data_IF_066331714718
#
_entry.id   IF_066331714718
#
_cell.length_a   1.000
_cell.length_b   1.000
_cell.length_c   1.000
_cell.angle_alpha   90.00
_cell.angle_beta   90.00
_cell.angle_gamma   90.00
#
_symmetry.space_group_name_H-M   'P 1'
#
loop_
_entity.id
_entity.type
_entity.pdbx_description
1 polymer ?
#
# COMPACT_ATOMS: atom_id res chain seq x y z
N UNK A 1 -14.14 23.01 -0.35
CA UNK A 1 -13.32 22.57 -1.83
C UNK A 1 -12.46 22.08 -1.48
N UNK A 2 -11.89 20.92 -2.13
CA UNK A 2 -10.16 20.21 -2.19
C UNK A 2 -9.17 19.99 -3.45
N UNK A 3 -8.40 20.80 -2.90
CA UNK A 3 -6.88 20.63 -3.30
C UNK A 3 -6.08 20.01 -3.41
N UNK A 4 -5.12 19.69 -4.26
CA UNK A 4 -4.03 18.69 -4.25
C UNK A 4 -3.14 19.23 -4.96
N UNK A 5 -1.76 18.84 -3.76
CA UNK A 5 -0.69 19.32 -4.38
C UNK A 5 0.65 17.82 -4.56
N UNK A 6 0.67 17.87 -5.53
CA UNK A 6 1.43 16.53 -6.86
C UNK A 6 -0.06 15.93 -7.43
N UNK A 7 0.35 16.02 -8.47
CA UNK A 7 -0.75 15.67 -9.64
C UNK A 7 0.21 13.84 -10.11
N UNK A 8 0.09 13.02 -9.29
CA UNK A 8 0.86 11.18 -9.20
C UNK A 8 -0.83 10.27 -9.46
N UNK A 9 0.07 9.06 -9.62
CA UNK A 9 -0.74 8.26 -10.02
C UNK A 9 -2.48 8.54 -8.81
N UNK A 10 -2.06 8.40 -7.19
CA UNK A 10 -2.95 8.59 -6.18
C UNK A 10 -3.27 9.89 -6.40
N UNK A 11 -2.82 11.02 -6.19
CA UNK A 11 -3.77 12.32 -6.47
C UNK A 11 -4.60 12.57 -7.76
N UNK A 12 -4.16 12.16 -8.65
CA UNK A 12 -5.30 12.46 -9.40
C UNK A 12 -6.45 11.27 -9.92
N UNK A 13 -6.43 10.15 -9.36
CA UNK A 13 -7.24 8.70 -8.91
C UNK A 13 -8.06 9.26 -8.20
N UNK A 14 -7.50 10.01 -6.61
CA UNK A 14 -8.12 10.25 -5.62
C UNK A 14 -9.66 11.59 -6.12
N UNK A 15 -8.33 12.47 -6.74
CA UNK A 15 -9.56 13.78 -6.96
C UNK A 15 -10.50 13.19 -7.92
N UNK A 16 -10.36 12.73 -8.94
CA UNK A 16 -11.23 12.02 -9.58
C UNK A 16 -12.72 10.98 -8.70
N UNK A 17 -11.94 10.40 -8.04
CA UNK A 17 -13.02 9.87 -7.43
C UNK A 17 -13.56 10.11 -6.15
N UNK A 18 -13.01 11.15 -5.80
CA UNK A 18 -14.01 12.29 -4.53
C UNK A 18 -14.74 13.12 -5.42
N UNK A 19 -14.53 13.71 -6.51
CA UNK A 19 -15.02 14.53 -7.56
C UNK A 19 -16.55 13.66 -8.09
N UNK A 20 -16.70 12.75 -8.26
CA UNK A 20 -17.46 11.39 -8.61
C UNK A 20 -18.35 11.14 -7.77
N UNK A 21 -17.67 11.18 -6.51
CA UNK A 21 -19.21 11.07 -5.12
C UNK A 21 -19.16 12.62 -4.53
N UNK A 22 -19.10 13.66 -5.22
CA UNK A 22 -20.42 15.12 -5.10
C UNK A 22 -18.69 15.72 -4.41
N UNK A 23 -17.64 15.12 -4.13
CA UNK A 23 -16.51 16.59 -3.68
C UNK A 23 -16.12 17.20 -4.85
N UNK A 24 -16.14 18.59 -4.60
CA UNK A 24 -15.77 20.29 -5.05
C UNK A 24 -14.01 19.65 -5.18
N UNK A 25 -13.53 19.66 -6.22
CA UNK A 25 -11.82 20.03 -6.14
C UNK A 25 -11.70 21.43 -7.08
N UNK A 26 -11.05 22.35 -6.31
CA UNK A 26 -10.53 23.56 -6.59
C UNK A 26 -9.17 22.97 -7.64
N UNK A 27 -8.85 22.01 -7.81
CA UNK A 27 -7.50 21.82 -8.83
C UNK A 27 -6.31 21.20 -8.22
N UNK A 28 -4.99 21.28 -9.15
CA UNK A 28 -3.83 21.11 -8.68
C UNK A 28 -2.71 22.26 -9.00
N UNK A 29 -2.01 21.77 -7.65
CA UNK A 29 -0.53 22.64 -8.14
C UNK A 29 0.62 21.12 -7.98
N UNK A 30 1.12 21.59 -9.28
CA UNK A 30 2.38 20.17 -9.38
C UNK A 30 2.95 20.68 -10.48
N UNK A 31 4.52 20.40 -10.05
CA UNK A 31 5.43 20.27 -11.27
C UNK A 31 5.33 18.99 -12.33
N UNK A 32 3.97 17.75 -12.39
CA UNK A 32 4.28 16.82 -13.14
C UNK A 32 3.23 17.18 -14.15
N UNK A 33 2.42 16.82 -15.18
CA UNK A 33 1.08 16.97 -15.97
C UNK A 33 0.00 16.90 -14.92
N UNK A 34 -0.81 17.58 -14.78
CA UNK A 34 -1.81 17.72 -14.32
C UNK A 34 -3.17 17.72 -15.80
N UNK A 35 -3.97 16.50 -15.32
CA UNK A 35 -4.72 16.13 -16.34
C UNK A 35 -5.75 17.32 -16.80
N UNK A 36 -5.48 17.82 -18.04
CA UNK A 36 -6.76 18.62 -18.05
C UNK A 36 -8.30 18.71 -18.01
N UNK A 37 -8.95 18.27 -17.64
CA UNK A 37 -10.34 18.00 -16.65
C UNK A 37 -10.35 18.21 -15.45
N UNK A 38 -8.50 18.96 -14.64
CA UNK A 38 -8.48 19.91 -13.58
C UNK A 38 -8.06 21.33 -13.79
N UNK A 39 -8.32 22.52 -12.93
CA UNK A 39 -7.59 23.57 -12.78
C UNK A 39 -6.21 23.05 -12.37
N UNK A 40 -5.22 23.73 -13.14
CA UNK A 40 -3.82 23.77 -13.12
C UNK A 40 -3.49 25.40 -12.19
N UNK A 41 -3.24 25.03 -11.21
CA UNK A 41 -2.83 26.42 -10.09
C UNK A 41 -1.06 26.47 -10.20
N UNK A 42 -0.32 27.88 -10.25
CA UNK A 42 0.96 28.53 -10.64
C UNK A 42 2.11 27.90 -9.47
N UNK A 43 1.38 28.26 -8.22
CA UNK A 43 1.95 27.75 -6.67
C UNK A 43 1.06 27.49 -5.67
N UNK A 44 2.15 26.75 -4.56
CA UNK A 44 1.51 25.68 -3.95
C UNK A 44 0.04 26.99 -3.13
N UNK A 45 0.48 28.46 -2.53
CA UNK A 45 -0.46 29.17 -2.28
C UNK A 45 -1.48 29.52 -2.26
N UNK A 46 -1.88 29.33 -4.28
CA UNK A 46 -3.02 29.82 -4.96
C UNK A 46 -4.11 28.01 -4.26
N UNK A 47 -3.51 27.25 -4.54
CA UNK A 47 -4.16 26.31 -4.26
C UNK A 47 -4.75 26.33 -2.64
N UNK A 48 -3.69 26.55 -2.21
CA UNK A 48 -4.36 26.60 -0.77
C UNK A 48 -5.29 27.72 -0.20
N UNK A 49 -5.14 28.91 -0.87
CA UNK A 49 -6.13 29.79 -0.65
C UNK A 49 -7.65 29.49 -1.63
N UNK A 50 -7.71 28.56 -2.20
CA UNK A 50 -8.58 28.01 -2.89
C UNK A 50 -9.29 26.93 -2.33
N UNK A 51 -8.76 25.84 -1.44
CA UNK A 51 -9.23 25.14 -0.75
C UNK A 51 -9.42 25.26 0.70
N UNK A 52 -10.28 23.98 1.07
CA UNK A 52 -10.41 23.98 2.44
C UNK A 52 -9.59 22.76 3.27
N UNK A 53 -9.93 21.51 2.20
CA UNK A 53 -8.54 20.27 2.49
C UNK A 53 -7.80 20.59 1.25
N UNK A 54 -6.64 20.07 2.24
CA UNK A 54 -5.63 20.31 1.18
C UNK A 54 -4.71 19.00 0.94
N UNK A 55 -4.66 18.36 -0.12
CA UNK A 55 -4.10 16.60 -0.03
C UNK A 55 -2.93 16.87 -0.78
N UNK A 56 -1.84 16.38 0.37
CA UNK A 56 0.09 16.35 -0.48
C UNK A 56 0.16 15.13 -0.81
N UNK A 57 0.01 15.16 -1.87
CA UNK A 57 -0.02 13.52 -2.71
C UNK A 57 1.64 13.37 -3.62
N UNK A 58 2.57 13.87 -3.06
CA UNK A 58 3.83 13.69 -3.59
C UNK A 58 4.32 12.56 -2.45
N UNK A 59 5.44 11.81 -3.55
CA UNK A 59 6.20 10.74 -2.91
C UNK A 59 6.25 10.97 -1.25
N UNK A 60 6.85 10.01 -0.48
CA UNK A 60 6.91 10.25 1.18
C UNK A 60 8.24 10.81 1.28
N UNK A 61 8.92 10.86 0.52
CA UNK A 61 10.32 11.91 0.72
C UNK A 61 10.10 13.18 0.65
N UNK A 62 9.16 13.14 -0.65
CA UNK A 62 8.94 14.80 -0.43
C UNK A 62 8.07 15.91 0.57
N UNK A 63 7.08 14.91 0.82
CA UNK A 63 5.80 15.63 1.71
C UNK A 63 6.81 16.66 2.84
N UNK A 64 7.57 16.40 3.61
CA UNK A 64 7.78 16.95 4.43
C UNK A 64 8.64 18.12 3.94
N UNK A 65 9.43 18.20 2.81
CA UNK A 65 9.83 19.65 2.24
C UNK A 65 9.05 20.38 1.28
N UNK A 66 7.82 19.50 0.48
CA UNK A 66 6.80 20.57 -0.18
C UNK A 66 5.93 21.28 1.25
N UNK A 67 6.08 20.68 2.40
CA UNK A 67 5.25 21.22 3.43
C UNK A 67 5.92 22.58 4.03
N UNK A 68 7.11 22.54 4.08
CA UNK A 68 7.78 23.69 4.34
C UNK A 68 8.22 24.71 3.82
N UNK A 69 7.84 24.23 2.38
CA UNK A 69 7.76 25.69 1.12
C UNK A 69 6.30 26.41 0.98
N UNK A 70 5.59 25.90 1.94
CA UNK A 70 4.05 26.72 2.04
C UNK A 70 4.56 27.64 3.21
N UNK A 71 4.02 28.90 3.19
CA UNK A 71 3.78 29.58 4.19
C UNK A 71 2.67 29.44 5.05
N UNK A 72 3.46 29.12 6.63
CA UNK A 72 2.28 28.75 7.60
C UNK A 72 1.19 29.42 8.06
N UNK A 73 1.24 30.88 7.22
CA UNK A 73 0.28 31.55 7.42
C UNK A 73 -1.09 31.41 6.55
N UNK A 74 -0.53 30.70 5.30
CA UNK A 74 -1.69 30.45 4.30
C UNK A 74 -2.72 29.42 4.61
N UNK A 75 -2.05 28.72 5.17
CA UNK A 75 -2.62 26.84 5.93
C UNK A 75 -3.57 27.51 7.25
N UNK A 76 -3.94 28.32 7.84
CA UNK A 76 -4.47 28.84 9.10
C UNK A 76 -5.91 28.22 8.65
N UNK A 77 -6.54 27.40 9.72
CA UNK A 77 -7.63 27.26 9.14
C UNK A 77 -7.98 26.02 8.40
N UNK A 78 -7.52 25.51 7.90
CA UNK A 78 -7.39 24.68 6.81
C UNK A 78 -6.88 23.47 7.49
N UNK A 79 -7.66 22.20 6.61
CA UNK A 79 -7.23 20.94 6.63
C UNK A 79 -6.23 20.05 6.01
N UNK A 80 -4.80 19.62 6.63
CA UNK A 80 -3.79 19.64 5.71
C UNK A 80 -4.11 17.73 5.75
N UNK A 81 -3.79 17.03 4.53
CA UNK A 81 -4.08 15.53 4.46
C UNK A 81 -2.56 15.37 3.97
N UNK A 82 -1.91 14.15 3.68
CA UNK A 82 -1.30 13.38 3.49
C UNK A 82 -1.76 11.99 3.02
N UNK A 83 -1.26 10.99 1.83
CA UNK A 83 -1.55 9.80 1.48
C UNK A 83 -0.58 8.54 2.15
N UNK A 84 0.62 9.13 2.70
CA UNK A 84 1.47 8.18 2.80
C UNK A 84 1.10 6.92 4.13
N UNK A 85 1.27 5.79 3.68
CA UNK A 85 1.34 4.70 4.82
C UNK A 85 2.33 4.75 5.93
N UNK A 86 3.73 5.43 5.41
CA UNK A 86 4.85 5.40 6.31
C UNK A 86 4.74 6.57 7.04
N UNK A 87 4.58 7.65 6.66
CA UNK A 87 4.96 8.76 7.58
C UNK A 87 3.55 9.23 8.57
N UNK A 88 3.57 10.06 9.56
CA UNK A 88 2.91 10.54 10.47
C UNK A 88 2.64 11.63 10.58
N UNK A 89 1.15 12.08 10.81
CA UNK A 89 1.06 13.70 10.63
C UNK A 89 1.62 14.50 10.99
N UNK A 90 2.90 14.27 12.07
CA UNK A 90 3.62 14.92 12.86
C UNK A 90 4.50 15.51 11.44
N UNK A 91 4.70 15.04 10.22
CA UNK A 91 5.35 15.46 9.30
C UNK A 91 5.19 17.03 9.15
N UNK A 92 3.88 17.60 9.37
CA UNK A 92 3.17 19.30 9.25
C UNK A 92 4.33 19.73 10.50
N UNK A 93 4.89 19.94 10.50
CA UNK A 93 5.53 20.83 11.84
C UNK A 93 4.89 22.03 11.91
N UNK A 94 4.74 22.01 13.04
CA UNK A 94 4.54 23.70 12.91
C UNK A 94 2.52 24.52 12.69
N UNK A 95 2.01 23.34 11.86
CA UNK A 95 0.29 23.01 11.98
C UNK A 95 -0.24 22.85 13.21
N UNK A 96 -1.51 23.00 13.29
CA UNK A 96 -2.39 23.07 14.16
C UNK A 96 -2.44 21.22 14.60
N UNK A 97 -2.31 20.92 15.60
CA UNK A 97 -2.05 19.20 15.31
C UNK A 97 -3.35 18.61 15.11
N UNK A 98 -4.60 19.38 15.57
CA UNK A 98 -6.10 18.93 15.70
C UNK A 98 -6.47 19.18 13.61
N UNK A 99 -5.87 19.77 12.78
CA UNK A 99 -6.04 20.07 11.57
C UNK A 99 -5.40 19.34 10.30
N UNK A 100 -4.62 18.64 10.98
CA UNK A 100 -3.51 17.65 10.04
C UNK A 100 -3.64 16.05 10.13
N UNK A 101 -3.96 15.07 9.35
CA UNK A 101 -4.06 13.68 9.16
C UNK A 101 -3.40 13.69 8.27
N UNK A 102 -2.88 12.03 8.24
CA UNK A 102 -2.33 11.24 7.26
C UNK A 102 -3.62 10.23 6.91
N UNK A 103 -4.24 10.13 5.66
CA UNK A 103 -5.12 9.39 5.32
C UNK A 103 -4.73 8.44 3.94
N UNK A 104 -4.35 6.85 3.94
CA UNK A 104 -3.82 6.32 3.33
C UNK A 104 -4.34 5.25 2.85
N UNK A 105 -4.92 5.08 1.70
CA UNK A 105 -5.71 4.33 0.97
C UNK A 105 -4.70 2.82 0.81
N UNK A 106 -4.75 1.40 1.51
CA UNK A 106 -4.18 0.20 0.86
C UNK A 106 -4.63 -0.01 -0.61
N UNK A 107 -4.25 0.55 -0.90
CA UNK A 107 -4.57 0.35 -2.79
C UNK A 107 -3.39 0.61 -3.34
N UNK A 108 -2.57 -0.43 -4.54
CA UNK A 108 -1.90 -0.01 -5.26
C UNK A 108 -2.02 0.61 -6.42
N UNK A 109 -1.59 2.16 -6.44
CA UNK A 109 -2.31 3.29 -8.24
C UNK A 109 -1.30 2.60 -8.62
N UNK A 110 -1.99 2.05 -10.29
CA UNK A 110 -0.86 1.87 -11.17
C UNK A 110 -0.81 2.92 -12.23
N UNK A 111 -1.97 3.66 -11.88
CA UNK A 111 -1.97 4.70 -12.97
C UNK A 111 -2.64 6.15 -12.69
N UNK A 112 -2.97 7.46 -12.98
CA UNK A 112 -3.38 8.19 -13.04
C UNK A 112 -4.81 7.93 -13.38
N UNK A 113 -5.63 6.93 -13.63
CA UNK A 113 -6.67 6.69 -14.15
C UNK A 113 -7.14 5.61 -13.07
N UNK A 114 -6.67 5.16 -12.16
CA UNK A 114 -7.29 3.86 -11.41
C UNK A 114 -8.79 3.99 -11.31
N UNK A 115 -9.57 3.09 -11.38
CA UNK A 115 -10.66 2.77 -11.82
C UNK A 115 -11.59 3.08 -10.34
N UNK A 116 -12.87 4.26 -10.51
CA UNK A 116 -13.23 4.32 -9.06
C UNK A 116 -14.12 3.13 -8.38
N UNK A 117 -14.46 2.20 -8.60
CA UNK A 117 -14.69 0.72 -8.00
C UNK A 117 -13.37 -0.27 -7.75
N UNK A 118 -11.89 0.22 -8.00
CA UNK A 118 -10.99 -0.40 -7.01
C UNK A 118 -10.51 0.72 -6.33
N UNK A 119 -11.20 2.41 -6.05
CA UNK A 119 -10.47 2.81 -5.30
C UNK A 119 -12.06 2.86 -4.02
N UNK A 120 -13.03 2.55 -4.52
CA UNK A 120 -14.45 2.26 -3.74
C UNK A 120 -14.20 0.67 -2.46
N UNK A 121 -13.13 -0.15 -2.77
CA UNK A 121 -13.18 -1.17 -2.32
C UNK A 121 -11.71 -0.95 -1.29
N UNK A 122 -11.03 0.49 -1.84
CA UNK A 122 -9.92 0.41 -1.16
C UNK A 122 -10.35 0.42 0.97
N UNK A 123 -9.77 0.24 1.83
CA UNK A 123 -9.84 0.17 2.94
C UNK A 123 -9.22 1.81 3.19
N UNK A 124 -9.38 2.81 4.21
CA UNK A 124 -8.54 3.65 4.45
C UNK A 124 -7.84 3.80 5.95
N UNK A 125 -7.25 4.27 6.05
CA UNK A 125 -6.15 4.28 7.15
C UNK A 125 -5.72 5.81 7.76
N UNK A 126 -6.41 6.03 8.58
CA UNK A 126 -6.64 7.38 9.58
C UNK A 126 -5.47 7.32 10.43
N UNK A 127 -4.78 8.75 10.41
CA UNK A 127 -3.39 8.97 11.64
C UNK A 127 -3.56 10.28 11.73
N UNK A 128 -3.97 10.90 12.71
CA UNK A 128 -3.84 13.05 13.00
C UNK A 128 -4.80 13.35 14.54
N UNK A 129 -5.84 14.57 14.05
CA UNK A 129 -6.20 15.53 15.14
C UNK A 129 -7.66 15.07 14.46
N UNK A 130 -8.26 15.38 15.97
CA UNK A 130 -10.16 15.05 15.79
C UNK A 130 -10.77 15.59 14.25
N UNK A 131 -10.54 16.88 14.28
CA UNK A 131 -11.25 17.65 13.46
C UNK A 131 -10.75 17.28 11.51
N UNK A 132 -9.69 16.91 11.42
CA UNK A 132 -9.13 16.59 10.44
C UNK A 132 -9.60 15.24 10.33
N UNK A 133 -9.05 14.09 11.29
CA UNK A 133 -10.33 12.85 10.87
C UNK A 133 -11.63 13.04 10.37
N UNK A 134 -12.17 13.76 11.61
CA UNK A 134 -13.75 13.39 11.03
C UNK A 134 -14.21 14.29 9.65
N UNK A 135 -13.52 14.64 9.43
CA UNK A 135 -13.89 15.88 7.92
C UNK A 135 -13.65 14.50 6.75
N UNK A 136 -12.26 13.99 6.97
CA UNK A 136 -12.07 13.27 5.85
C UNK A 136 -12.95 11.61 6.16
N UNK A 137 -13.40 11.57 7.47
CA UNK A 137 -14.07 10.26 7.18
C UNK A 137 -15.37 10.86 6.79
N UNK A 138 -16.24 11.77 6.71
CA UNK A 138 -17.38 12.15 6.22
C UNK A 138 -17.30 11.93 4.61
N UNK A 139 -15.92 12.59 4.20
CA UNK A 139 -15.84 12.52 2.75
C UNK A 139 -15.45 11.05 2.39
N UNK A 140 -15.06 9.84 2.96
CA UNK A 140 -15.10 8.90 3.10
C UNK A 140 -16.31 8.23 3.00
N UNK A 141 -17.22 8.14 4.30
CA UNK A 141 -18.17 7.77 4.23
C UNK A 141 -19.48 8.09 3.18
N UNK A 142 -19.26 9.68 2.67
CA UNK A 142 -19.98 9.41 0.75
C UNK A 142 -19.63 8.80 0.02
N UNK A 143 -18.15 8.77 -0.33
CA UNK A 143 -17.70 7.30 -1.47
C UNK A 143 -18.09 5.87 -0.85
N UNK A 144 -18.70 5.88 0.52
CA UNK A 144 -18.79 3.91 0.54
C UNK A 144 -17.54 3.84 0.98
N UNK A 145 -16.75 4.28 1.36
CA UNK A 145 -14.75 3.40 2.03
C UNK A 145 -14.81 3.11 3.23
N UNK A 146 -14.61 2.20 3.36
CA UNK A 146 -14.12 1.89 4.90
C UNK A 146 -13.15 2.49 5.90
N UNK A 147 -12.99 2.95 6.89
CA UNK A 147 -11.63 2.79 7.61
C UNK A 147 -11.62 2.42 8.56
N UNK A 148 -9.94 2.61 8.98
CA UNK A 148 -9.58 2.83 10.79
C UNK A 148 -9.03 3.68 11.05
N UNK A 149 -9.01 4.62 12.16
CA UNK A 149 -7.81 5.61 12.95
C UNK A 149 -7.10 4.77 13.52
N UNK A 150 -5.97 4.72 13.37
CA UNK A 150 -4.82 4.23 14.39
C UNK A 150 -3.82 5.32 14.77
N UNK A 151 -3.00 5.08 15.99
CA UNK A 151 -2.11 6.02 16.59
C UNK A 151 -1.01 6.18 15.43
N UNK A 152 -0.01 7.29 15.54
CA UNK A 152 0.87 7.28 14.80
C UNK A 152 2.17 5.97 15.39
N UNK A 153 2.36 5.70 16.55
CA UNK A 153 3.14 4.47 16.38
C UNK A 153 3.01 3.57 15.76
N UNK A 154 1.69 3.28 15.86
CA UNK A 154 1.79 1.63 14.82
C UNK A 154 2.06 1.75 13.84
N UNK A 155 2.17 3.38 12.60
CA UNK A 155 2.09 3.05 11.36
C UNK A 155 3.54 2.57 10.89
N UNK A 156 4.48 1.99 11.48
CA UNK A 156 5.57 1.39 10.79
C UNK A 156 5.24 0.05 10.78
N UNK A 157 4.45 -0.47 11.82
CA UNK A 157 3.92 -2.10 11.79
C UNK A 157 2.85 -1.96 10.49
N UNK A 158 2.16 -0.97 10.18
CA UNK A 158 0.82 -1.22 9.69
C UNK A 158 1.21 -1.14 8.38
N UNK A 159 2.12 -0.22 7.98
CA UNK A 159 3.23 0.16 6.71
C UNK A 159 4.02 -1.00 6.25
N UNK A 160 4.97 -1.69 7.32
CA UNK A 160 4.93 -3.21 6.97
C UNK A 160 4.50 -3.83 6.62
N UNK A 161 3.23 -4.43 7.20
CA UNK A 161 2.18 -5.42 6.77
C UNK A 161 1.80 -5.32 5.65
N UNK A 162 0.75 -3.36 5.25
CA UNK A 162 0.71 -3.49 3.82
C UNK A 162 1.82 -3.40 2.93
N UNK A 163 3.22 -3.55 2.90
CA UNK A 163 4.17 -3.84 2.21
C UNK A 163 4.55 -5.58 1.88
N UNK A 164 3.80 -6.11 2.99
CA UNK A 164 4.03 -8.23 2.80
C UNK A 164 3.10 -8.24 1.98
N UNK A 165 1.66 -7.62 2.15
CA UNK A 165 0.46 -7.89 1.63
C UNK A 165 1.02 -7.23 -0.26
N UNK A 166 1.90 -6.39 -0.34
CA UNK A 166 1.95 -5.68 -1.93
C UNK A 166 3.47 -6.51 -2.56
N UNK A 167 4.48 -5.55 -2.13
CA UNK A 167 5.28 -5.50 -2.70
C UNK A 167 6.15 -6.95 -2.19
N UNK A 168 6.31 -7.40 -1.31
CA UNK A 168 6.92 -8.57 -0.67
C UNK A 168 6.39 -10.19 -1.72
N UNK A 169 4.97 -9.79 -2.07
CA UNK A 169 4.46 -10.35 -2.63
C UNK A 169 5.07 -10.65 -3.80
N UNK A 170 5.41 -9.65 -4.80
CA UNK A 170 5.84 -9.35 -5.95
C UNK A 170 7.33 -10.31 -6.11
N UNK A 171 8.57 -9.82 -4.94
CA UNK A 171 9.46 -10.69 -4.23
C UNK A 171 9.12 -11.86 -4.68
N UNK A 172 8.12 -12.29 -4.04
CA UNK A 172 8.05 -13.58 -4.36
C UNK A 172 7.80 -14.59 -5.66
N UNK A 173 6.94 -13.75 -6.55
CA UNK A 173 6.78 -14.10 -7.61
C UNK A 173 8.13 -13.98 -8.75
N UNK A 174 8.51 -13.16 -8.41
CA UNK A 174 10.77 -12.84 -8.97
C UNK A 174 10.83 -13.95 -8.54
N UNK A 175 10.88 -15.02 -7.33
CA UNK A 175 11.70 -15.79 -6.94
C UNK A 175 11.23 -17.54 -8.20
N UNK A 176 10.20 -17.25 -7.67
CA UNK A 176 9.36 -18.33 -8.41
C UNK A 176 9.50 -18.52 -10.15
N UNK A 177 9.33 -17.15 -10.54
CA UNK A 177 10.09 -17.03 -12.11
C UNK A 177 10.93 -17.27 -12.77
N UNK A 178 12.37 -16.89 -11.49
CA UNK A 178 13.72 -17.57 -11.90
C UNK A 178 13.61 -19.06 -11.38
N UNK A 179 13.34 -19.58 -10.55
CA UNK A 179 13.42 -21.17 -10.63
C UNK A 179 12.81 -21.80 -11.45
N UNK A 180 11.51 -21.33 -12.20
CA UNK A 180 11.21 -21.74 -13.18
C UNK A 180 12.22 -21.42 -14.74
N UNK A 181 12.45 -20.45 -14.92
CA UNK A 181 13.87 -20.76 -15.79
C UNK A 181 14.86 -21.53 -15.51
N UNK A 182 15.33 -21.61 -14.45
CA UNK A 182 16.56 -22.77 -14.21
C UNK A 182 15.80 -23.96 -14.71
N UNK A 183 14.63 -24.17 -14.70
CA UNK A 183 13.98 -25.52 -15.00
C UNK A 183 13.40 -25.70 -16.69
N UNK A 184 14.50 -24.83 -17.36
CA UNK A 184 14.13 -24.74 -18.78
C UNK A 184 12.76 -23.45 -19.36
N UNK A 185 12.51 -23.58 -18.59
CA UNK A 185 10.88 -22.64 -19.39
C UNK A 185 11.71 -20.94 -19.77
N UNK A 186 11.19 -20.45 -20.80
CA UNK A 186 11.81 -19.32 -21.42
C UNK A 186 11.19 -18.23 -20.46
N UNK A 187 12.09 -17.00 -20.73
CA UNK A 187 11.88 -16.21 -19.25
C UNK A 187 10.28 -15.61 -19.50
N UNK A 188 9.78 -15.06 -20.92
CA UNK A 188 8.69 -14.89 -21.30
C UNK A 188 7.79 -15.83 -21.20
N UNK A 189 7.68 -17.14 -20.90
CA UNK A 189 6.56 -17.58 -20.36
C UNK A 189 6.58 -18.00 -19.09
N UNK A 190 7.61 -17.88 -18.38
CA UNK A 190 7.62 -18.17 -16.80
C UNK A 190 6.59 -17.95 -16.19
N UNK A 191 6.46 -16.30 -16.09
CA UNK A 191 5.25 -15.53 -15.47
C UNK A 191 4.18 -15.87 -15.76
N UNK A 192 4.06 -16.17 -17.04
CA UNK A 192 2.36 -16.57 -17.40
C UNK A 192 2.16 -17.75 -17.18
N UNK A 193 2.73 -18.67 -16.87
CA UNK A 193 2.55 -20.54 -16.84
C UNK A 193 2.26 -20.33 -15.37
N UNK A 194 2.62 -19.28 -13.92
CA UNK A 194 2.88 -19.07 -12.89
C UNK A 194 1.34 -18.28 -12.62
N UNK A 195 1.22 -17.60 -13.39
CA UNK A 195 0.19 -16.57 -13.04
C UNK A 195 -1.27 -17.56 -12.88
N UNK A 196 -2.15 -18.35 -13.22
CA UNK A 196 -3.38 -19.16 -12.93
C UNK A 196 -3.26 -19.72 -11.58
N UNK A 197 -1.69 -19.69 -10.83
CA UNK A 197 -1.77 -20.57 -9.69
C UNK A 197 -1.76 -19.08 -8.81
N UNK A 198 -0.80 -18.17 -9.15
CA UNK A 198 -1.32 -17.18 -8.45
C UNK A 198 -2.33 -16.42 -8.03
N UNK A 199 -3.16 -16.34 -8.93
CA UNK A 199 -4.86 -15.64 -9.19
C UNK A 199 -5.22 -16.60 -8.28
N UNK A 200 -5.52 -17.81 -8.62
CA UNK A 200 -6.30 -18.93 -7.58
C UNK A 200 -5.71 -19.07 -6.28
N UNK A 201 -4.51 -18.95 -5.96
CA UNK A 201 -3.76 -18.88 -4.74
C UNK A 201 -4.69 -17.66 -3.65
N UNK A 202 -4.59 -16.37 -4.39
CA UNK A 202 -4.89 -14.85 -3.25
C UNK A 202 -6.37 -14.70 -3.48
N UNK A 203 -6.84 -15.21 -4.43
CA UNK A 203 -8.69 -15.53 -4.67
C UNK A 203 -9.04 -16.04 -3.91
N UNK A 204 -7.96 -17.48 -3.65
CA UNK A 204 -8.89 -18.76 -2.06
C UNK A 204 -8.56 -17.61 -0.91
N UNK A 205 -7.21 -17.33 -0.38
CA UNK A 205 -6.66 -16.24 0.68
C UNK A 205 -8.39 -15.29 0.74
N UNK A 206 -8.38 -14.60 -0.07
CA UNK A 206 -9.28 -13.45 0.36
C UNK A 206 -10.82 -14.06 0.60
N UNK A 207 -10.98 -15.36 -0.17
CA UNK A 207 -12.45 -15.62 -0.17
C UNK A 207 -12.58 -16.40 1.14
N UNK A 208 -11.89 -17.04 1.41
CA UNK A 208 -11.87 -18.39 2.46
C UNK A 208 -11.23 -17.91 3.76
N UNK A 209 -10.21 -16.95 3.51
CA UNK A 209 -9.23 -16.53 4.61
C UNK A 209 -8.07 -17.38 4.84
N UNK A 210 -7.12 -17.41 5.59
CA UNK A 210 -5.41 -17.81 5.57
C UNK A 210 -5.88 -19.49 5.32
N UNK A 211 -6.44 -19.84 6.55
CA UNK A 211 -6.22 -21.32 7.06
C UNK A 211 -7.16 -22.13 6.06
N UNK A 212 -7.79 -21.75 5.60
CA UNK A 212 -8.79 -22.81 4.67
C UNK A 212 -8.38 -22.75 3.33
N UNK A 213 -7.19 -22.13 2.84
CA UNK A 213 -6.28 -21.94 1.79
C UNK A 213 -5.25 -22.79 1.42
N UNK A 214 -4.48 -22.84 3.02
CA UNK A 214 -3.65 -23.66 2.63
C UNK A 214 -3.65 -25.11 2.20
N UNK A 215 -2.62 -24.84 1.37
CA UNK A 215 -1.90 -26.24 0.54
C UNK A 215 -0.88 -26.37 0.35
N UNK A 216 0.00 -27.73 -0.42
CA UNK A 216 1.21 -27.97 -0.81
C UNK A 216 2.12 -28.89 0.57
N UNK A 217 3.44 -29.49 0.42
CA UNK A 217 3.34 -30.32 1.42
C UNK A 217 3.66 -29.60 2.83
N UNK A 218 3.72 -28.41 2.92
CA UNK A 218 4.00 -27.79 4.40
C UNK A 218 2.97 -27.94 5.41
N UNK A 219 1.65 -27.84 4.06
CA UNK A 219 0.22 -27.83 5.56
C UNK A 219 -0.34 -29.42 5.46
N UNK A 220 0.67 -29.93 4.60
CA UNK A 220 0.59 -32.01 4.72
C UNK A 220 1.42 -32.69 5.69
N UNK A 221 2.30 -31.79 6.33
CA UNK A 221 3.21 -32.28 7.11
C UNK A 221 4.67 -32.93 6.46
N UNK A 222 4.67 -33.28 5.07
CA UNK A 222 5.41 -33.49 4.08
C UNK A 222 6.98 -33.34 4.31
N UNK A 223 7.58 -34.06 4.80
CA UNK A 223 8.81 -33.63 5.74
C UNK A 223 9.74 -33.88 4.32
N UNK A 224 9.35 -35.69 3.54
CA UNK A 224 10.46 -35.67 2.79
C UNK A 224 10.36 -34.97 1.31
N UNK A 225 9.18 -34.23 0.74
CA UNK A 225 9.02 -33.01 -0.05
C UNK A 225 9.44 -32.18 0.27
N UNK A 226 9.87 -31.13 1.50
CA UNK A 226 10.07 -30.07 1.65
C UNK A 226 12.14 -30.26 1.97
N UNK A 227 12.21 -31.82 2.24
CA UNK A 227 13.74 -31.97 2.20
C UNK A 227 14.32 -31.89 1.19
N UNK A 228 13.32 -32.41 -0.33
CA UNK A 228 13.78 -32.50 -1.43
C UNK A 228 13.66 -31.03 -1.86
N UNK A 229 13.16 -29.82 -1.72
CA UNK A 229 12.89 -29.08 -2.00
C UNK A 229 14.37 -28.33 -1.70
N UNK A 230 14.59 -28.25 -0.18
CA UNK A 230 15.63 -27.62 0.35
C UNK A 230 17.28 -28.00 -0.09
N UNK A 231 17.18 -29.28 -0.84
CA UNK A 231 18.29 -30.10 -1.36
C UNK A 231 18.77 -29.25 -2.55
N UNK A 232 17.74 -28.62 -3.28
CA UNK A 232 17.65 -28.28 -4.64
C UNK A 232 17.89 -26.31 -4.77
N UNK A 233 17.45 -26.02 -3.95
CA UNK A 233 17.46 -24.54 -3.51
C UNK A 233 18.94 -23.96 -2.73
N UNK A 234 19.15 -22.88 -3.42
CA UNK A 234 20.48 -22.01 -2.54
C UNK A 234 20.16 -20.72 -2.30
N UNK A 235 21.13 -20.12 -1.10
CA UNK A 235 21.46 -18.81 -1.22
C UNK A 235 19.99 -17.58 -0.77
N UNK A 236 19.84 -16.68 -1.55
CA UNK A 236 18.40 -16.19 -0.84
C UNK A 236 17.01 -17.22 -1.47
N UNK A 237 16.91 -17.63 -2.36
CA UNK A 237 15.69 -18.13 -2.46
C UNK A 237 15.65 -19.62 -1.74
N UNK A 238 16.66 -20.13 -1.17
CA UNK A 238 16.44 -21.49 0.42
C UNK A 238 15.95 -20.39 1.19
N UNK A 239 16.91 -19.12 1.44
CA UNK A 239 16.58 -18.54 2.85
C UNK A 239 14.90 -18.23 3.08
N UNK A 240 14.32 -17.46 1.98
CA UNK A 240 12.69 -17.07 1.65
C UNK A 240 12.01 -18.56 1.48
N UNK A 241 12.37 -19.19 1.03
CA UNK A 241 11.24 -20.63 1.13
C UNK A 241 11.37 -21.24 2.64
N UNK A 242 12.63 -21.37 3.20
CA UNK A 242 12.93 -21.68 5.06
C UNK A 242 12.10 -20.52 5.60
N UNK A 243 12.00 -19.25 5.49
CA UNK A 243 11.43 -18.44 6.06
C UNK A 243 10.05 -18.97 6.16
N UNK A 244 9.36 -18.41 4.92
CA UNK A 244 8.34 -18.72 4.73
C UNK A 244 7.27 -19.93 4.97
N UNK A 245 8.06 -20.93 4.54
CA UNK A 245 7.24 -22.45 5.26
C UNK A 245 7.58 -22.20 6.34
N UNK A 246 8.65 -21.68 7.35
CA UNK A 246 7.83 -21.74 8.84
C UNK A 246 7.10 -21.19 8.98
N UNK A 247 6.79 -20.27 8.96
CA UNK A 247 5.34 -19.25 8.77
C UNK A 247 3.98 -20.42 8.75
N UNK A 248 4.17 -20.81 7.08
CA UNK A 248 3.26 -22.31 6.93
C UNK A 248 2.98 -23.26 7.48
N UNK A 249 4.23 -23.61 8.58
CA UNK A 249 4.06 -24.93 9.40
C UNK A 249 3.15 -24.45 10.86
N UNK A 250 3.67 -23.24 11.07
CA UNK A 250 3.33 -22.23 12.40
C UNK A 250 1.67 -22.45 12.25
N UNK A 251 1.36 -21.62 11.31
CA UNK A 251 -0.48 -21.99 10.45
C UNK A 251 -1.08 -23.07 10.61
N UNK A 252 -0.69 -24.08 9.80
CA UNK A 252 -1.02 -25.33 9.49
C UNK A 252 -0.70 -26.03 11.12
N UNK A 253 -0.23 -26.15 11.78
CA UNK A 253 0.17 -26.65 12.88
C UNK A 253 1.17 -27.84 12.99
N UNK A 254 1.79 -28.24 11.59
CA UNK A 254 2.94 -28.94 11.56
C UNK A 254 4.25 -28.64 12.13
N UNK A 255 4.19 -28.13 13.31
CA UNK A 255 5.58 -27.45 14.04
C UNK A 255 6.93 -28.55 13.74
N UNK A 256 6.64 -29.77 13.83
CA UNK A 256 7.38 -31.04 13.30
C UNK A 256 8.24 -30.59 12.30
N UNK A 257 8.03 -29.29 11.46
CA UNK A 257 8.87 -29.58 10.05
C UNK A 257 9.70 -28.51 10.52
N UNK A 258 9.71 -27.56 11.94
CA UNK A 258 10.52 -26.45 12.26
C UNK A 258 12.24 -26.56 12.54
N UNK A 259 12.56 -27.78 12.82
CA UNK A 259 13.71 -28.33 13.16
C UNK A 259 14.37 -28.42 11.70
N UNK A 260 13.79 -29.11 10.91
CA UNK A 260 14.37 -28.95 9.32
C UNK A 260 14.36 -27.72 8.64
N UNK A 261 13.76 -26.65 8.87
CA UNK A 261 13.50 -25.63 7.94
C UNK A 261 15.02 -24.40 8.72
N UNK A 262 15.02 -25.35 10.32
CA UNK A 262 16.07 -24.68 10.34
C UNK A 262 17.32 -24.77 10.46
N UNK A 263 17.86 -25.84 10.08
CA UNK A 263 18.79 -26.46 9.59
C UNK A 263 19.51 -25.43 9.23
N UNK A 264 20.85 -25.01 9.34
CA UNK A 264 22.08 -24.44 8.62
C UNK A 264 22.49 -25.20 7.51
N UNK A 265 22.94 -25.39 6.63
CA UNK A 265 23.71 -25.91 5.33
C UNK A 265 24.98 -25.83 6.58
N UNK A 266 25.70 -26.01 7.01
CA UNK A 266 26.80 -26.23 7.25
C UNK A 266 27.61 -26.48 5.72
N UNK A 267 28.65 -25.15 5.46
CA UNK A 267 29.54 -25.11 4.29
C UNK A 267 30.93 -26.01 4.54
#
# INVERSE_FOLDING_TARGET
MIGFIGAGKAGCSLARYFRKNGGEISGFYSRSDIPEDFIRFDTAEQIVESSDMIFITVSDSAIGAVWRGIDSSAVRGKLIYHISGAESSAVFCGADPDMVCSAHPLLAFSSKETPAEQIKRAFFTLEGGDTAVRAVSALLDRCGNRYAVIKPEVKPLYHAAACFASNLVTAVCAEAEKMLCRCGFAEEDALSALAPLIEENVRNVCEKGIRPSLTGPVSRGDAETVEKHLAVLEGLSRDIYTQLSAVLAEISGHTELLPLLRKKRFQ
#
